data_IF_015435674830
#
_entry.id   IF_015435674830
#
_cell.length_a   1.000
_cell.length_b   1.000
_cell.length_c   1.000
_cell.angle_alpha   90.00
_cell.angle_beta   90.00
_cell.angle_gamma   90.00
#
_symmetry.space_group_name_H-M   'P 1'
#
loop_
_entity.id
_entity.type
_entity.pdbx_description
1 polymer ?
#
# COMPACT_ATOMS: atom_id res chain seq x y z
N UNK A 1 25.60 1.81 4.65
CA UNK A 1 24.78 1.20 3.52
C UNK A 1 24.35 -0.59 4.12
N UNK A 2 24.86 -1.15 4.82
CA UNK A 2 24.42 -2.50 5.27
C UNK A 2 22.77 -1.91 5.65
N UNK A 3 22.76 -1.16 6.42
CA UNK A 3 21.69 -0.95 7.57
C UNK A 3 20.36 -0.49 6.58
N UNK A 4 20.68 0.40 5.65
CA UNK A 4 19.66 1.01 4.34
C UNK A 4 18.53 0.11 3.76
N UNK A 5 19.95 -1.25 3.52
CA UNK A 5 19.28 -1.89 2.67
C UNK A 5 18.47 -3.15 3.38
N UNK A 6 18.86 -3.33 4.50
CA UNK A 6 17.98 -4.24 5.61
C UNK A 6 16.77 -3.34 6.30
N UNK A 7 16.71 -1.86 6.00
CA UNK A 7 15.62 -1.03 6.78
C UNK A 7 14.65 -1.70 5.18
N UNK A 8 14.71 -1.42 3.81
CA UNK A 8 14.37 -1.19 2.90
C UNK A 8 13.53 -2.67 2.60
N UNK A 9 14.01 -4.46 2.77
CA UNK A 9 13.89 -5.57 3.11
C UNK A 9 12.72 -6.03 3.99
N UNK A 10 12.71 -5.14 5.22
CA UNK A 10 11.99 -5.54 5.74
C UNK A 10 10.51 -4.25 5.84
N UNK A 11 10.81 -3.50 5.20
CA UNK A 11 9.74 -2.53 4.45
C UNK A 11 8.83 -3.33 3.45
N UNK A 12 9.57 -4.12 2.46
CA UNK A 12 9.07 -4.70 1.64
C UNK A 12 8.14 -5.87 2.10
N UNK A 13 8.84 -6.64 3.30
CA UNK A 13 8.08 -7.76 3.56
C UNK A 13 6.53 -7.28 4.21
N UNK A 14 6.81 -6.15 5.28
CA UNK A 14 5.73 -5.37 5.73
C UNK A 14 4.16 -5.22 4.70
N UNK A 15 4.80 -4.24 3.32
CA UNK A 15 3.90 -4.65 2.07
C UNK A 15 3.70 -5.81 1.60
N UNK A 16 4.25 -6.82 1.50
CA UNK A 16 4.05 -7.81 1.14
C UNK A 16 2.90 -8.81 1.84
N UNK A 17 3.59 -8.87 2.98
CA UNK A 17 2.56 -9.90 3.68
C UNK A 17 1.37 -8.83 4.15
N UNK A 18 0.87 -7.90 3.74
CA UNK A 18 -0.44 -6.95 4.01
C UNK A 18 -1.20 -7.75 2.75
N UNK A 19 -0.55 -7.51 1.47
CA UNK A 19 -1.09 -7.65 0.31
C UNK A 19 -1.27 -9.17 0.22
N UNK A 20 -0.20 -10.07 0.83
CA UNK A 20 -1.05 -11.31 1.22
C UNK A 20 -2.21 -11.84 1.91
N UNK A 21 -2.20 -10.96 2.94
CA UNK A 21 -3.53 -11.13 3.89
C UNK A 21 -4.72 -10.59 2.90
N UNK A 22 -5.11 -9.43 2.18
CA UNK A 22 -5.73 -9.02 1.55
C UNK A 22 -6.14 -9.78 0.92
N UNK A 23 -5.28 -10.62 -0.36
CA UNK A 23 -5.44 -11.49 -0.66
C UNK A 23 -6.14 -13.01 -0.46
N UNK A 24 -5.75 -13.63 0.98
CA UNK A 24 -6.52 -14.55 1.41
C UNK A 24 -7.77 -14.28 1.87
N UNK A 25 -8.34 -12.80 1.88
CA UNK A 25 -9.70 -11.96 2.43
C UNK A 25 -10.62 -12.73 1.66
N UNK A 26 -12.20 -13.21 2.18
CA UNK A 26 -13.66 -13.77 1.19
C UNK A 26 -13.32 -12.63 -0.32
N UNK A 27 -13.56 -13.25 -1.26
CA UNK A 27 -13.86 -12.06 -2.72
C UNK A 27 -14.91 -11.03 -2.33
N UNK A 28 -15.52 -11.02 -1.28
CA UNK A 28 -16.70 -10.33 -0.99
C UNK A 28 -15.82 -8.71 -0.10
N UNK A 29 -15.46 -9.30 0.27
CA UNK A 29 -14.20 -8.15 1.25
C UNK A 29 -13.22 -7.72 0.15
N UNK A 30 -12.41 -7.92 -0.35
CA UNK A 30 -11.94 -7.96 -1.65
C UNK A 30 -12.68 -6.87 -2.63
N UNK A 31 -13.87 -7.12 -2.90
CA UNK A 31 -14.66 -6.06 -4.21
C UNK A 31 -15.02 -4.69 -3.50
N UNK A 32 -15.33 -5.05 -1.58
CA UNK A 32 -15.60 -3.64 -0.81
C UNK A 32 -14.36 -3.21 -1.04
N UNK A 33 -13.43 -3.49 -0.84
CA UNK A 33 -11.76 -2.24 -0.66
C UNK A 33 -11.39 -2.28 -2.07
N UNK A 34 -11.99 -2.88 -2.85
CA UNK A 34 -11.01 -2.86 -4.72
C UNK A 34 -11.06 -0.94 -4.94
N UNK A 35 -11.64 -0.47 -4.66
CA UNK A 35 -12.09 0.74 -5.39
C UNK A 35 -11.21 1.71 -4.08
N UNK A 36 -11.16 1.17 -3.00
CA UNK A 36 -10.01 2.21 -2.28
C UNK A 36 -8.72 2.07 -2.55
N UNK A 37 -8.40 0.88 -2.80
CA UNK A 37 -7.28 0.23 -3.10
C UNK A 37 -6.38 0.63 -4.47
N UNK A 38 -7.35 0.81 -5.41
CA UNK A 38 -7.07 1.44 -6.84
C UNK A 38 -7.11 2.93 -6.59
N UNK A 39 -7.86 3.59 -5.97
CA UNK A 39 -7.88 4.76 -6.24
C UNK A 39 -6.54 5.46 -5.15
N UNK A 40 -5.90 4.65 -4.11
CA UNK A 40 -4.66 4.97 -4.03
C UNK A 40 -3.10 4.62 -4.75
N UNK A 41 -3.42 3.24 -5.05
CA UNK A 41 -2.30 2.62 -6.25
C UNK A 41 -2.68 3.85 -7.49
N UNK A 42 -3.59 5.01 -7.97
CA UNK A 42 -3.46 5.81 -8.65
C UNK A 42 -2.37 6.98 -8.47
N UNK A 43 -2.39 7.15 -7.05
CA UNK A 43 -1.83 8.04 -6.67
C UNK A 43 -0.30 7.63 -6.29
N UNK A 44 0.05 6.19 -5.73
CA UNK A 44 1.43 5.51 -5.76
C UNK A 44 2.35 5.43 -7.17
N UNK A 45 1.25 6.06 -8.50
CA UNK A 45 1.93 5.64 -9.82
C UNK A 45 2.54 6.55 -10.05
N UNK A 46 2.07 7.67 -9.55
CA UNK A 46 3.17 9.05 -9.66
C UNK A 46 4.60 8.95 -9.25
N UNK A 47 5.12 7.83 -8.33
CA UNK A 47 6.09 7.91 -8.31
C UNK A 47 6.77 6.62 -8.60
N UNK A 48 8.16 7.45 -9.28
CA UNK A 48 8.48 6.56 -10.61
C UNK A 48 9.65 5.85 -10.66
N UNK A 49 10.38 5.39 -8.91
CA UNK A 49 10.65 4.49 -8.90
C UNK A 49 10.28 4.23 -7.66
N UNK A 50 11.36 3.03 -6.88
CA UNK A 50 11.21 2.59 -5.19
C UNK A 50 11.65 3.92 -4.67
N UNK A 51 12.63 4.80 -4.65
CA UNK A 51 13.06 5.67 -3.80
C UNK A 51 12.18 6.55 -3.06
N UNK A 52 11.06 7.03 -4.40
CA UNK A 52 10.16 7.86 -4.05
C UNK A 52 9.00 7.33 -3.23
N UNK A 53 8.72 6.20 -4.26
CA UNK A 53 7.72 4.92 -3.28
C UNK A 53 7.73 4.89 -1.65
N UNK A 54 9.34 4.77 -1.36
CA UNK A 54 9.65 4.38 0.12
C UNK A 54 9.74 6.12 1.10
N UNK A 55 9.86 7.03 -0.21
CA UNK A 55 10.05 8.29 1.05
C UNK A 55 8.68 8.59 0.67
N UNK A 56 7.41 8.19 -0.05
CA UNK A 56 6.02 8.65 -0.38
C UNK A 56 5.35 7.66 1.19
N UNK A 57 5.90 6.66 1.43
CA UNK A 57 5.24 5.85 2.63
C UNK A 57 5.66 6.19 4.56
N UNK A 58 6.85 6.75 4.55
CA UNK A 58 7.31 7.66 5.35
C UNK A 58 7.25 9.05 5.91
N UNK A 59 6.01 9.46 4.87
CA UNK A 59 5.64 11.08 4.72
C UNK A 59 5.37 11.21 5.77
N UNK A 60 5.61 12.52 7.18
CA UNK A 60 4.29 12.55 8.29
C UNK A 60 3.36 12.89 7.60
N UNK A 61 2.05 12.90 8.25
CA UNK A 61 0.83 13.62 7.85
C UNK A 61 -0.60 12.34 7.57
N UNK A 62 -1.26 12.99 7.15
CA UNK A 62 -2.63 12.16 6.78
C UNK A 62 -2.46 11.51 6.15
N UNK A 63 -1.77 11.42 5.03
CA UNK A 63 -1.28 10.31 3.55
C UNK A 63 -0.69 9.74 3.94
N UNK A 64 -0.89 8.48 3.99
CA UNK A 64 -2.20 7.94 2.95
C UNK A 64 -3.59 7.45 3.15
N UNK A 65 -3.61 7.84 3.90
CA UNK A 65 -5.45 7.18 4.45
C UNK A 65 -6.32 7.86 4.09
N UNK A 66 -6.58 9.52 4.10
CA UNK A 66 -7.80 10.37 3.57
C UNK A 66 -8.14 9.77 1.71
N UNK A 67 -7.26 8.97 1.29
CA UNK A 67 -7.11 8.66 -0.37
C UNK A 67 -8.24 7.68 0.36
N UNK A 68 -8.03 6.19 1.39
CA UNK A 68 -8.56 5.30 0.97
C UNK A 68 -10.12 5.33 1.57
N UNK A 69 -10.18 6.13 3.01
CA UNK A 69 -11.10 6.47 3.68
C UNK A 69 -12.57 7.00 2.83
N UNK A 70 -12.06 7.94 1.79
CA UNK A 70 -13.31 8.87 0.77
C UNK A 70 -14.21 7.30 -0.05
N UNK A 71 -13.58 6.58 0.38
CA UNK A 71 -13.73 5.13 -1.15
C UNK A 71 -14.18 4.06 0.01
N UNK A 72 -13.78 3.92 0.90
CA UNK A 72 -14.49 2.95 2.36
C UNK A 72 -15.82 2.87 1.93
N UNK A 73 -16.88 1.95 2.17
CA UNK A 73 -18.14 1.99 2.46
C UNK A 73 -18.54 2.10 4.42
N UNK A 74 -17.55 2.10 5.03
CA UNK A 74 -17.33 1.95 6.02
C UNK A 74 -15.81 2.08 6.90
N UNK A 75 -15.73 2.74 8.17
CA UNK A 75 -14.72 2.92 8.61
C UNK A 75 -13.98 2.06 9.33
N UNK A 76 -13.09 0.75 8.59
CA UNK A 76 -12.90 -0.23 9.41
C UNK A 76 -12.21 -0.58 10.25
N UNK A 77 -11.54 0.69 10.72
CA UNK A 77 -10.49 0.79 12.19
C UNK A 77 -9.30 0.95 11.67
N UNK A 78 -8.19 1.24 12.06
CA UNK A 78 -7.32 2.52 12.45
C UNK A 78 -5.73 0.97 11.23
N UNK A 79 -5.93 -0.22 12.17
CA UNK A 79 -5.58 -1.88 11.56
C UNK A 79 -5.50 -1.96 10.58
N UNK A 80 -7.08 -1.89 9.55
CA UNK A 80 -7.54 -1.95 8.49
C UNK A 80 -6.77 -0.85 7.25
N UNK A 81 -7.19 -0.11 7.91
CA UNK A 81 -6.31 1.37 6.96
C UNK A 81 -5.17 0.77 6.65
N UNK A 82 -4.12 0.57 7.17
CA UNK A 82 -2.61 0.56 7.40
C UNK A 82 -2.55 -0.59 6.59
N UNK A 83 -3.34 -1.37 6.79
CA UNK A 83 -3.22 -3.48 5.92
C UNK A 83 -3.40 -2.79 4.46
N UNK A 84 -4.80 -2.05 3.79
CA UNK A 84 -4.69 -1.91 2.89
C UNK A 84 -4.01 -0.65 2.28
N UNK A 85 -3.33 0.46 2.97
CA UNK A 85 -2.28 0.94 2.52
C UNK A 85 -0.94 0.28 1.79
N UNK A 86 -0.37 -0.34 3.05
CA UNK A 86 0.66 -1.29 2.79
C UNK A 86 0.09 -2.54 1.75
N UNK A 87 -0.63 -3.03 1.56
CA UNK A 87 -1.22 -3.89 0.48
C UNK A 87 -1.02 -3.02 -1.13
N UNK A 88 -1.34 -1.86 -1.23
CA UNK A 88 -1.23 -0.61 -2.33
C UNK A 88 -0.16 -0.03 -2.42
N UNK A 89 0.88 -0.20 -1.76
CA UNK A 89 2.15 0.14 -1.47
C UNK A 89 3.13 -1.14 -2.29
N UNK A 90 2.70 -2.07 -1.92
CA UNK A 90 3.25 -3.86 -2.58
C UNK A 90 2.76 -3.69 -3.71
N UNK A 91 1.55 -3.43 -4.17
CA UNK A 91 1.29 -3.66 -5.45
C UNK A 91 2.06 -2.53 -6.50
N UNK A 92 2.32 -1.10 -5.80
CA UNK A 92 3.29 -0.21 -6.90
C UNK A 92 4.56 -0.58 -6.96
N UNK A 93 5.45 -1.15 -5.82
CA UNK A 93 6.46 -1.79 -5.70
C UNK A 93 6.59 -3.02 -6.83
N UNK A 94 5.87 -3.76 -7.32
CA UNK A 94 5.62 -4.81 -8.09
C UNK A 94 5.81 -4.15 -9.36
N UNK A 95 4.25 -3.32 -9.79
CA UNK A 95 4.34 -2.77 -10.99
C UNK A 95 5.82 -1.67 -11.49
N UNK A 96 6.73 -1.12 -10.55
CA UNK A 96 7.80 -0.73 -10.66
C UNK A 96 8.30 -1.88 -10.76
N UNK A 97 8.37 -2.51 -10.34
CA UNK A 97 9.83 -3.96 -10.84
C UNK A 97 9.98 -4.87 -11.58
N UNK A 98 8.58 -4.79 -12.24
CA UNK A 98 8.21 -5.79 -13.49
C UNK A 98 8.19 -4.32 -14.51
N UNK A 99 8.44 -3.05 -14.67
CA UNK A 99 8.91 -2.21 -15.68
C UNK A 99 7.57 -2.00 -16.15
N UNK A 100 7.11 -1.87 -15.23
CA UNK A 100 4.64 -1.92 -15.85
C UNK A 100 4.87 -0.11 -15.61
#
# INVERSE_FOLDING_TARGET
MVKENRFRENTRAVWREAFEALERQPQSWREQVTRAVEALLEKLRRCANEDELHASYWRPGDWPSPVLLRHLPLNPGPDTVLELEDAAFWRRYLELAEGR
#
